data_IF_650160550504
#
_entry.id   IF_650160550504
#
_cell.length_a   1.000
_cell.length_b   1.000
_cell.length_c   1.000
_cell.angle_alpha   90.00
_cell.angle_beta   90.00
_cell.angle_gamma   90.00
#
_symmetry.space_group_name_H-M   'P 1'
#
loop_
_entity.id
_entity.type
_entity.pdbx_description
1 polymer ?
#
# COMPACT_ATOMS: atom_id res chain seq x y z
N UNK A 1 55.95 -24.02 -48.60
CA UNK A 1 56.02 -24.46 -47.36
C UNK A 1 54.88 -23.87 -46.68
N UNK A 2 54.17 -25.02 -45.99
CA UNK A 2 52.79 -24.45 -45.80
C UNK A 2 53.04 -24.59 -44.40
N UNK A 3 52.27 -23.29 -43.58
CA UNK A 3 52.53 -23.42 -42.05
C UNK A 3 51.21 -23.23 -41.80
N UNK A 4 50.45 -24.40 -40.80
CA UNK A 4 49.62 -24.97 -40.24
C UNK A 4 48.74 -24.02 -39.10
N UNK A 5 47.76 -23.69 -39.20
CA UNK A 5 46.74 -22.90 -38.11
C UNK A 5 47.16 -23.94 -36.89
N UNK A 6 47.34 -23.62 -35.68
CA UNK A 6 47.03 -24.11 -34.56
C UNK A 6 45.26 -23.46 -33.79
N UNK A 7 44.48 -23.76 -34.01
CA UNK A 7 43.33 -23.99 -33.06
C UNK A 7 43.34 -24.17 -31.87
N UNK A 8 43.43 -23.23 -31.14
CA UNK A 8 43.35 -23.82 -29.27
C UNK A 8 42.17 -23.45 -28.76
N UNK A 9 41.42 -24.00 -27.89
CA UNK A 9 39.77 -23.97 -27.25
C UNK A 9 39.73 -23.14 -26.31
N UNK A 10 38.95 -22.03 -26.49
CA UNK A 10 38.31 -20.65 -25.42
C UNK A 10 36.75 -21.84 -25.77
N UNK A 11 36.46 -22.63 -24.94
CA UNK A 11 35.43 -23.32 -24.30
C UNK A 11 35.18 -23.17 -23.24
N UNK A 12 36.11 -22.98 -22.02
CA UNK A 12 35.66 -23.71 -20.80
C UNK A 12 35.96 -22.33 -19.49
N UNK A 13 36.31 -20.80 -19.65
CA UNK A 13 36.02 -19.81 -19.35
C UNK A 13 34.88 -19.18 -19.15
N UNK A 14 33.62 -19.63 -20.17
CA UNK A 14 32.32 -18.95 -20.31
C UNK A 14 31.27 -19.97 -19.13
N UNK A 15 31.63 -21.57 -18.49
CA UNK A 15 30.51 -21.94 -18.01
C UNK A 15 30.84 -22.04 -16.47
N UNK A 16 32.22 -21.41 -15.86
CA UNK A 16 32.20 -21.24 -14.66
C UNK A 16 31.41 -20.14 -13.91
N UNK A 17 31.69 -18.83 -14.81
CA UNK A 17 30.67 -17.87 -14.47
C UNK A 17 29.48 -18.00 -14.44
N UNK A 18 28.42 -18.95 -15.32
CA UNK A 18 27.33 -19.00 -15.56
C UNK A 18 26.72 -19.88 -14.30
N UNK A 19 27.37 -21.22 -14.09
CA UNK A 19 26.87 -21.67 -12.72
C UNK A 19 26.87 -21.37 -11.75
N UNK A 20 28.44 -20.28 -11.35
CA UNK A 20 28.37 -19.53 -10.29
C UNK A 20 27.21 -18.82 -9.64
N UNK A 21 26.72 -17.59 -10.90
CA UNK A 21 25.89 -17.17 -11.02
C UNK A 21 24.31 -17.36 -10.77
N UNK A 22 23.92 -18.68 -11.69
CA UNK A 22 22.82 -19.81 -11.03
C UNK A 22 22.98 -20.67 -9.92
N UNK A 23 24.06 -20.72 -9.35
CA UNK A 23 23.73 -21.06 -8.05
C UNK A 23 23.47 -19.91 -6.68
N UNK A 24 24.09 -18.77 -7.33
CA UNK A 24 23.85 -17.29 -6.46
C UNK A 24 22.23 -17.11 -6.54
N UNK A 25 21.80 -17.17 -8.18
CA UNK A 25 20.30 -16.83 -7.60
C UNK A 25 19.37 -17.84 -7.28
N UNK A 26 19.99 -19.63 -7.06
CA UNK A 26 19.06 -20.07 -7.16
C UNK A 26 19.22 -20.12 -5.18
N UNK A 27 20.34 -19.66 -4.56
CA UNK A 27 20.30 -19.75 -3.13
C UNK A 27 19.65 -18.64 -2.49
N UNK A 28 19.71 -17.57 -3.53
CA UNK A 28 19.10 -15.99 -3.07
C UNK A 28 17.40 -16.18 -3.53
N UNK A 29 16.75 -17.19 -4.69
CA UNK A 29 15.33 -17.58 -4.56
C UNK A 29 15.45 -18.54 -3.39
N UNK A 30 16.44 -19.19 -2.83
CA UNK A 30 16.09 -20.09 -1.79
C UNK A 30 15.53 -18.89 -0.27
N UNK A 31 16.53 -18.03 0.16
CA UNK A 31 16.30 -17.24 1.29
C UNK A 31 15.43 -16.15 0.89
N UNK A 32 14.96 -15.69 -0.11
CA UNK A 32 13.80 -14.70 -0.82
C UNK A 32 12.74 -15.74 -0.62
N UNK A 33 12.88 -17.42 -0.31
CA UNK A 33 11.32 -18.23 -0.96
C UNK A 33 11.29 -18.51 0.64
N UNK A 34 12.12 -18.60 1.84
CA UNK A 34 11.90 -18.61 3.40
C UNK A 34 11.13 -17.36 4.10
N UNK A 35 11.61 -16.01 3.28
CA UNK A 35 11.24 -15.16 4.13
C UNK A 35 9.53 -14.52 3.73
N UNK A 36 9.44 -15.08 2.41
CA UNK A 36 8.13 -15.02 1.95
C UNK A 36 6.95 -15.72 2.83
N UNK A 37 7.80 -16.95 2.95
CA UNK A 37 6.83 -18.08 3.35
C UNK A 37 6.76 -17.99 5.06
N UNK A 38 7.45 -17.19 5.85
CA UNK A 38 7.51 -16.56 6.94
C UNK A 38 6.38 -15.37 6.76
N UNK A 39 6.51 -14.21 6.26
CA UNK A 39 5.46 -13.37 5.86
C UNK A 39 4.41 -14.19 5.54
N UNK A 40 3.69 -15.17 4.95
CA UNK A 40 2.69 -15.82 4.39
C UNK A 40 2.53 -16.50 5.79
N UNK A 41 2.80 -16.88 6.45
CA UNK A 41 2.49 -17.81 8.04
C UNK A 41 2.19 -16.49 8.93
N UNK A 42 2.49 -15.35 8.95
CA UNK A 42 2.57 -13.96 10.09
C UNK A 42 1.06 -13.29 9.57
N UNK A 43 0.71 -13.40 8.12
CA UNK A 43 -0.49 -13.00 7.60
C UNK A 43 -1.73 -14.00 8.07
N UNK A 44 -1.34 -15.41 7.74
CA UNK A 44 -2.08 -16.68 8.34
C UNK A 44 -2.50 -16.68 9.94
N UNK A 45 -1.25 -16.32 10.74
CA UNK A 45 -1.56 -16.42 12.12
C UNK A 45 -1.94 -14.30 12.87
N UNK A 46 -2.26 -13.57 12.07
CA UNK A 46 -3.14 -12.42 11.93
C UNK A 46 -4.18 -12.55 11.28
N UNK A 47 -5.14 -13.54 10.81
CA UNK A 47 -5.89 -14.08 10.57
C UNK A 47 -6.30 -12.83 9.35
N UNK A 48 -5.31 -12.81 8.49
CA UNK A 48 -5.61 -11.96 7.30
C UNK A 48 -6.16 -12.40 6.01
N UNK A 49 -7.66 -11.98 5.80
CA UNK A 49 -8.12 -12.71 4.33
C UNK A 49 -7.90 -11.58 3.09
N UNK A 50 -7.93 -10.71 3.64
CA UNK A 50 -8.04 -9.63 2.53
C UNK A 50 -6.68 -8.57 2.48
N UNK A 51 -6.25 -8.59 1.20
CA UNK A 51 -4.83 -7.95 1.15
C UNK A 51 -5.33 -6.62 0.13
N UNK A 52 -5.21 -5.07 0.52
CA UNK A 52 -5.61 -4.08 0.11
C UNK A 52 -3.79 -3.30 -0.26
N UNK A 53 -4.15 -3.25 -1.68
CA UNK A 53 -2.30 -3.13 -1.90
C UNK A 53 -2.90 -1.46 -2.78
N UNK A 54 -2.13 -0.53 -2.11
CA UNK A 54 -2.10 0.86 -2.55
C UNK A 54 -1.19 1.20 -3.39
N UNK A 55 -0.28 0.68 -4.14
CA UNK A 55 1.10 1.04 -4.68
C UNK A 55 0.50 0.97 -6.38
N UNK A 56 0.68 2.23 -6.85
CA UNK A 56 0.59 2.67 -8.39
C UNK A 56 1.50 2.05 -9.18
N UNK A 57 2.64 1.18 -8.67
CA UNK A 57 3.55 0.27 -9.43
C UNK A 57 2.72 -1.39 -9.06
N UNK A 58 3.34 -2.15 -10.13
CA UNK A 58 3.14 -3.47 -9.99
C UNK A 58 4.90 -4.29 -8.98
N UNK A 59 5.62 -3.49 -9.13
CA UNK A 59 7.06 -3.84 -8.72
C UNK A 59 7.72 -2.16 -8.52
N UNK A 60 8.28 -2.13 -7.65
CA UNK A 60 9.09 -0.87 -6.70
C UNK A 60 11.00 -1.15 -7.34
N UNK A 61 10.92 -0.19 -8.57
CA UNK A 61 12.79 -0.25 -8.95
C UNK A 61 12.88 0.94 -7.98
N UNK A 62 13.97 0.86 -7.32
CA UNK A 62 15.28 1.95 -6.79
C UNK A 62 17.16 1.43 -7.12
N UNK A 63 17.41 2.79 -7.98
CA UNK A 63 18.48 2.41 -8.21
C UNK A 63 19.24 1.36 -9.21
N UNK A 64 17.88 1.24 -10.40
CA UNK A 64 18.11 0.46 -11.48
C UNK A 64 17.24 -0.71 -10.92
N UNK A 65 16.95 -1.38 -9.91
CA UNK A 65 16.67 -2.83 -9.81
C UNK A 65 15.43 -2.70 -8.93
N UNK A 66 14.37 -3.99 -8.86
CA UNK A 66 14.09 -4.14 -8.36
C UNK A 66 13.58 -4.36 -6.84
N UNK A 67 13.58 -3.41 -6.04
CA UNK A 67 13.37 -3.93 -4.77
C UNK A 67 12.53 -4.42 -3.68
N UNK A 68 11.18 -4.08 -4.27
CA UNK A 68 9.77 -4.40 -4.16
C UNK A 68 9.11 -5.09 -4.68
N UNK A 69 8.63 -6.34 -4.49
CA UNK A 69 7.79 -7.07 -5.47
C UNK A 69 6.35 -6.97 -4.51
N UNK A 70 5.59 -6.48 -4.88
CA UNK A 70 3.72 -6.74 -4.80
C UNK A 70 3.31 -8.39 -4.79
N UNK A 71 2.76 -8.61 -3.92
CA UNK A 71 1.82 -9.63 -3.34
C UNK A 71 1.26 -10.23 -5.15
N UNK A 72 0.68 -9.01 -5.48
CA UNK A 72 0.24 -8.90 -7.49
C UNK A 72 0.81 -9.29 -8.23
N UNK A 73 2.25 -9.16 -7.99
CA UNK A 73 2.85 -9.46 -8.85
C UNK A 73 4.34 -10.93 -8.41
N UNK A 74 3.55 -11.89 -7.51
CA UNK A 74 3.97 -13.00 -7.46
C UNK A 74 3.82 -14.11 -8.52
N UNK A 75 4.75 -14.19 -9.46
CA UNK A 75 4.55 -15.35 -10.52
C UNK A 75 4.34 -16.86 -9.71
N UNK A 76 4.78 -16.68 -8.41
CA UNK A 76 4.78 -18.35 -8.10
C UNK A 76 3.44 -19.00 -7.39
N UNK A 77 2.29 -18.10 -6.93
CA UNK A 77 0.88 -18.08 -6.73
C UNK A 77 1.17 -18.11 -4.82
N UNK A 78 1.71 -17.87 -4.27
CA UNK A 78 2.10 -18.15 -2.91
C UNK A 78 0.96 -17.64 -2.31
N UNK A 79 0.76 -16.61 -2.19
CA UNK A 79 -0.26 -15.49 -1.84
C UNK A 79 -1.72 -15.67 -1.82
N UNK A 80 -2.20 -16.82 -3.34
CA UNK A 80 -3.50 -17.27 -3.91
C UNK A 80 -4.30 -17.31 -2.75
N UNK A 81 -3.97 -17.98 -1.28
CA UNK A 81 -5.11 -18.29 -0.70
C UNK A 81 -5.93 -16.92 0.47
N UNK A 82 -5.19 -15.47 0.10
CA UNK A 82 -5.38 -14.20 0.01
C UNK A 82 -6.35 -13.90 -1.06
N UNK A 83 -7.56 -12.97 -0.61
CA UNK A 83 -7.98 -12.22 -1.55
C UNK A 83 -7.24 -10.72 -2.16
N UNK A 84 -6.57 -10.44 -2.87
CA UNK A 84 -5.59 -9.64 -2.96
C UNK A 84 -6.14 -8.65 -3.79
N UNK A 85 -6.49 -7.34 -3.42
CA UNK A 85 -7.37 -6.06 -4.48
C UNK A 85 -6.35 -5.08 -4.57
N UNK A 86 -5.93 -4.87 -5.42
CA UNK A 86 -5.26 -3.99 -6.11
C UNK A 86 -6.14 -2.69 -6.56
N UNK A 87 -5.34 -1.42 -5.30
CA UNK A 87 -6.37 -0.09 -5.42
C UNK A 87 -5.30 0.86 -5.63
N UNK A 88 -4.72 0.98 -6.69
CA UNK A 88 -4.04 2.06 -6.85
C UNK A 88 -4.11 3.72 -6.33
N UNK A 89 -2.90 4.09 -5.56
CA UNK A 89 -4.03 5.35 -5.22
C UNK A 89 -2.21 6.21 -4.56
N UNK A 90 -2.52 7.06 -5.22
CA UNK A 90 -1.54 8.10 -5.23
C UNK A 90 -0.47 8.35 -4.06
N UNK A 91 0.92 8.26 -3.86
CA UNK A 91 1.49 8.79 -3.12
C UNK A 91 1.86 9.99 -2.41
N UNK A 92 2.86 10.06 -1.76
CA UNK A 92 3.56 11.93 -1.53
C UNK A 92 3.58 12.93 -2.26
N UNK A 93 3.61 12.28 -3.79
CA UNK A 93 3.75 13.17 -4.75
C UNK A 93 2.66 14.16 -4.55
N UNK A 94 1.45 14.21 -4.51
CA UNK A 94 0.23 14.71 -4.77
C UNK A 94 0.44 15.90 -3.27
N UNK A 95 1.43 15.82 -2.56
CA UNK A 95 1.34 16.48 -1.33
C UNK A 95 1.55 18.08 -1.51
N UNK A 96 2.18 18.11 -2.68
CA UNK A 96 2.75 19.27 -3.15
C UNK A 96 1.51 20.11 -3.55
N UNK A 97 1.16 19.51 -4.65
CA UNK A 97 0.14 19.88 -5.12
C UNK A 97 -1.47 20.37 -4.10
N UNK A 98 -1.64 19.55 -3.10
CA UNK A 98 -2.59 19.82 -2.39
C UNK A 98 -2.29 21.18 -1.27
N UNK A 99 -0.80 21.20 -1.23
CA UNK A 99 -0.39 22.37 -0.15
C UNK A 99 -0.45 23.59 -0.98
N UNK A 100 0.11 23.60 -2.44
CA UNK A 100 -0.30 24.65 -3.68
C UNK A 100 -1.68 24.93 -3.60
N UNK A 101 -2.82 23.77 -3.19
CA UNK A 101 -4.17 23.99 -3.16
C UNK A 101 -4.27 24.34 -1.88
N UNK A 102 -3.94 24.92 -1.04
CA UNK A 102 -4.40 25.46 0.22
C UNK A 102 -4.91 24.25 0.98
N UNK A 103 -4.69 23.56 1.02
CA UNK A 103 -4.94 21.89 1.86
C UNK A 103 -6.76 21.76 1.04
N UNK A 104 -6.75 21.80 0.19
CA UNK A 104 -8.17 21.21 -0.77
C UNK A 104 -7.81 20.31 -1.33
N UNK A 105 -8.31 19.45 -1.59
CA UNK A 105 -8.45 18.23 -2.08
C UNK A 105 -9.22 17.85 -3.07
N UNK A 106 -10.35 19.37 -3.14
CA UNK A 106 -11.45 19.06 -4.15
C UNK A 106 -10.71 19.48 -5.45
N UNK A 107 -11.41 18.58 -6.80
CA UNK A 107 -10.74 19.02 -8.47
C UNK A 107 -8.93 18.40 -8.67
N UNK A 108 -8.05 17.92 -7.40
CA UNK A 108 -7.15 17.64 -7.32
C UNK A 108 -7.06 16.05 -7.81
N UNK A 109 -6.67 16.06 -9.04
CA UNK A 109 -6.41 14.98 -9.70
C UNK A 109 -4.81 14.55 -9.81
N UNK A 110 -4.46 13.20 -9.49
CA UNK A 110 -3.52 12.48 -9.96
C UNK A 110 -3.57 11.99 -11.08
N UNK A 111 -1.95 12.80 -12.05
CA UNK A 111 -1.71 12.87 -13.34
C UNK A 111 -1.44 10.67 -13.41
N UNK A 112 -2.42 9.92 -13.91
CA UNK A 112 -2.00 8.14 -14.21
C UNK A 112 -0.91 8.29 -15.74
N UNK A 113 -0.75 9.32 -16.26
CA UNK A 113 0.13 9.07 -17.34
C UNK A 113 1.11 8.51 -17.48
N UNK A 114 1.73 9.23 -16.14
CA UNK A 114 3.22 8.10 -16.28
C UNK A 114 3.21 7.00 -16.17
N UNK A 115 4.47 6.39 -16.95
CA UNK A 115 4.42 4.71 -17.51
C UNK A 115 4.89 4.64 -16.62
N UNK A 116 5.57 5.16 -14.98
CA UNK A 116 5.54 4.22 -13.71
C UNK A 116 4.69 3.83 -13.43
N UNK A 117 3.55 4.11 -13.33
CA UNK A 117 1.73 3.57 -13.28
C UNK A 117 1.26 2.33 -13.48
N UNK A 118 2.25 1.26 -12.88
CA UNK A 118 1.68 0.25 -14.06
C UNK A 118 0.61 -0.90 -13.16
N UNK A 119 0.34 -0.32 -12.06
CA UNK A 119 -1.17 -1.17 -11.52
C UNK A 119 -1.96 -0.75 -11.87
N UNK A 120 -3.04 -1.37 -11.83
CA UNK A 120 -4.63 -1.20 -12.86
C UNK A 120 -5.40 -1.67 -11.39
N UNK A 121 -6.69 -1.24 -11.27
CA UNK A 121 -7.51 -1.48 -10.36
C UNK A 121 -8.26 -2.67 -10.84
N UNK A 122 -8.22 -3.89 -9.87
CA UNK A 122 -8.07 -5.13 -9.69
C UNK A 122 -8.82 -5.32 -8.12
N UNK A 123 -9.98 -5.60 -8.07
CA UNK A 123 -11.14 -6.07 -6.90
C UNK A 123 -11.40 -7.56 -7.27
N UNK A 124 -10.87 -8.44 -5.57
CA UNK A 124 -10.91 -9.56 -5.29
C UNK A 124 -12.59 -9.71 -6.28
N UNK A 125 -12.92 -11.12 -6.72
CA UNK A 125 -14.37 -11.37 -7.00
C UNK A 125 -15.20 -11.23 -5.75
N UNK A 126 -14.72 -12.22 -4.90
CA UNK A 126 -15.41 -11.80 -3.20
C UNK A 126 -15.92 -10.82 -2.91
N UNK A 127 -15.12 -9.75 -3.02
CA UNK A 127 -15.19 -8.23 -2.45
C UNK A 127 -16.34 -7.66 -3.85
N UNK A 128 -15.89 -7.69 -5.20
CA UNK A 128 -17.04 -7.22 -6.24
C UNK A 128 -18.11 -7.91 -6.06
N UNK A 129 -18.59 -9.09 -5.09
CA UNK A 129 -19.91 -9.79 -5.21
C UNK A 129 -20.44 -8.77 -3.86
N UNK A 130 -19.76 -8.72 -3.19
CA UNK A 130 -20.61 -8.05 -1.58
C UNK A 130 -20.80 -6.47 -2.28
N UNK A 131 -19.58 -5.77 -2.90
CA UNK A 131 -20.03 -4.63 -3.38
C UNK A 131 -21.76 -4.60 -4.25
N UNK A 132 -21.12 -5.79 -4.77
CA UNK A 132 -22.63 -5.35 -5.89
C UNK A 132 -23.69 -5.89 -5.16
N UNK A 133 -24.01 -6.31 -3.93
CA UNK A 133 -24.90 -6.35 -2.35
C UNK A 133 -25.28 -5.12 -2.07
N UNK A 134 -24.65 -4.10 -2.30
CA UNK A 134 -24.94 -2.71 -1.22
C UNK A 134 -25.11 -1.69 -2.15
N UNK A 135 -25.77 -0.43 -2.09
CA UNK A 135 -25.67 0.15 -2.67
C UNK A 135 -24.37 1.13 -3.09
N UNK A 136 -23.11 0.55 -2.83
CA UNK A 136 -21.80 0.95 -3.24
C UNK A 136 -21.60 0.21 -5.12
N UNK A 137 -22.80 -0.47 -5.21
CA UNK A 137 -22.99 -0.96 -6.53
C UNK A 137 -22.86 0.24 -7.63
N UNK A 138 -23.59 1.29 -7.26
CA UNK A 138 -24.12 2.41 -8.15
C UNK A 138 -21.97 3.09 -8.64
N UNK A 139 -21.13 3.01 -7.85
CA UNK A 139 -19.93 3.51 -8.07
C UNK A 139 -19.58 2.61 -8.96
N UNK A 140 -19.04 3.39 -10.37
CA UNK A 140 -18.27 3.02 -10.85
C UNK A 140 -16.60 2.75 -11.12
N UNK A 141 -16.05 2.17 -9.97
CA UNK A 141 -14.75 2.01 -9.63
C UNK A 141 -13.41 2.06 -10.58
N UNK A 142 -14.03 1.31 -12.27
CA UNK A 142 -13.08 1.57 -13.37
C UNK A 142 -12.97 2.99 -13.42
N UNK A 143 -14.07 4.30 -13.23
CA UNK A 143 -13.72 5.22 -13.27
C UNK A 143 -12.53 6.25 -12.49
N UNK A 144 -11.57 5.29 -11.54
CA UNK A 144 -10.60 5.50 -10.21
C UNK A 144 -9.11 6.88 -10.61
N UNK A 145 -9.37 6.54 -12.12
CA UNK A 145 -8.08 7.39 -12.72
C UNK A 145 -9.22 9.11 -13.27
N UNK A 146 -10.25 8.97 -12.73
CA UNK A 146 -11.01 10.45 -13.33
C UNK A 146 -11.26 10.84 -12.14
N UNK A 147 -11.34 10.35 -10.41
CA UNK A 147 -11.55 11.15 -9.61
C UNK A 147 -10.44 12.01 -8.65
N UNK A 148 -11.25 13.07 -8.48
CA UNK A 148 -10.45 14.19 -7.52
C UNK A 148 -10.28 12.67 -6.39
N UNK A 149 -8.73 13.35 -6.01
CA UNK A 149 -8.01 12.97 -4.36
C UNK A 149 -9.27 12.95 -2.87
N UNK A 150 -10.28 13.20 -3.63
CA UNK A 150 -11.44 13.15 -2.33
C UNK A 150 -12.10 11.69 -2.58
N UNK A 151 -12.36 11.82 -3.25
CA UNK A 151 -13.74 10.77 -4.10
C UNK A 151 -12.54 9.56 -4.44
N UNK A 152 -11.52 9.31 -4.71
CA UNK A 152 -10.79 7.87 -4.39
C UNK A 152 -10.57 7.78 -3.07
N UNK A 153 -10.27 8.51 -2.36
CA UNK A 153 -10.19 8.11 -0.64
C UNK A 153 -11.34 7.82 0.05
N UNK A 154 -12.33 8.44 -0.67
CA UNK A 154 -13.66 7.98 0.30
C UNK A 154 -14.40 6.70 -0.46
N UNK A 155 -14.31 6.56 -1.53
CA UNK A 155 -14.30 5.09 -2.34
C UNK A 155 -13.72 4.00 -2.21
N UNK A 156 -12.28 4.19 -2.07
CA UNK A 156 -11.76 3.30 -1.54
C UNK A 156 -12.05 2.97 0.27
N UNK A 157 -11.89 4.06 1.30
CA UNK A 157 -12.62 3.86 2.73
C UNK A 157 -13.42 2.77 2.72
N UNK A 158 -14.81 3.29 1.77
CA UNK A 158 -16.41 2.57 1.41
C UNK A 158 -15.56 0.95 1.14
N UNK A 159 -14.62 0.73 0.33
CA UNK A 159 -14.21 -0.54 0.22
C UNK A 159 -13.44 -1.36 1.18
N UNK A 160 -12.70 -0.84 1.98
CA UNK A 160 -12.60 -1.01 3.14
C UNK A 160 -13.12 -1.37 4.29
N UNK A 161 -14.46 -0.42 4.41
CA UNK A 161 -15.36 -0.44 5.70
C UNK A 161 -16.27 -2.01 5.22
N UNK A 162 -16.51 -1.67 3.55
CA UNK A 162 -17.39 -3.07 3.37
C UNK A 162 -16.67 -4.14 3.59
N UNK A 163 -15.36 -4.48 4.09
CA UNK A 163 -14.85 -5.65 4.68
C UNK A 163 -14.79 -5.66 5.93
N UNK A 164 -14.68 -4.91 6.36
CA UNK A 164 -14.34 -5.22 8.29
C UNK A 164 -15.62 -4.59 8.72
N UNK A 165 -16.97 -4.32 8.07
CA UNK A 165 -17.84 -4.39 9.05
C UNK A 165 -19.01 -5.03 8.56
N UNK A 166 -18.37 -6.41 7.55
CA UNK A 166 -19.16 -7.28 7.49
C UNK A 166 -19.18 -8.37 9.01
N UNK A 167 -20.37 -8.84 9.57
CA UNK A 167 -20.10 -9.73 10.56
C UNK A 167 -19.95 -10.87 10.09
N UNK A 168 -19.81 -11.29 8.78
CA UNK A 168 -20.36 -12.79 8.64
C UNK A 168 -18.30 -12.98 8.23
N UNK A 169 -17.72 -11.75 8.50
CA UNK A 169 -16.44 -11.65 7.55
C UNK A 169 -15.34 -12.39 9.23
N UNK A 170 -14.57 -13.61 8.94
CA UNK A 170 -13.64 -13.37 10.01
C UNK A 170 -12.03 -13.61 10.08
N UNK A 171 -12.23 -12.57 8.47
CA UNK A 171 -10.93 -12.13 8.50
C UNK A 171 -10.55 -11.20 8.69
N UNK A 172 -9.02 -10.95 8.90
CA UNK A 172 -9.17 -9.23 8.40
C UNK A 172 -7.86 -8.97 7.57
N UNK A 173 -7.74 -7.45 7.42
CA UNK A 173 -7.31 -6.75 6.33
C UNK A 173 -5.41 -6.39 6.38
N UNK A 174 -4.80 -6.66 5.58
CA UNK A 174 -3.59 -6.16 5.40
C UNK A 174 -3.84 -4.78 4.62
N UNK A 175 -3.18 -3.68 5.08
CA UNK A 175 -3.53 -2.62 3.82
C UNK A 175 -1.92 -1.91 3.95
N UNK A 176 -1.45 -1.79 3.10
CA UNK A 176 0.16 -1.63 2.30
C UNK A 176 -0.12 -0.77 1.32
N UNK A 177 1.33 -0.31 1.20
CA UNK A 177 2.07 0.32 0.13
C UNK A 177 3.64 0.18 0.10
N UNK A 178 4.46 0.35 -1.09
CA UNK A 178 6.13 0.32 -1.29
C UNK A 178 6.56 0.47 0.03
N UNK A 179 6.12 1.65 1.23
CA UNK A 179 7.03 1.60 1.80
C UNK A 179 6.73 1.54 3.32
N UNK A 180 5.08 1.53 3.26
CA UNK A 180 4.36 1.59 4.60
C UNK A 180 4.14 3.04 5.18
N UNK A 181 4.60 4.07 4.94
CA UNK A 181 4.31 5.04 5.67
C UNK A 181 3.76 6.38 5.06
N UNK A 182 2.97 6.37 4.01
CA UNK A 182 2.70 7.56 3.39
C UNK A 182 1.16 6.96 3.20
N UNK A 183 0.19 6.12 2.46
CA UNK A 183 -0.84 5.42 2.04
C UNK A 183 -1.40 4.69 3.15
N UNK A 184 -0.35 3.64 4.14
CA UNK A 184 -1.14 2.76 4.89
C UNK A 184 -1.40 3.51 6.27
N UNK A 185 -0.76 4.28 6.90
CA UNK A 185 -1.23 5.38 7.53
C UNK A 185 -2.35 5.59 8.01
N UNK A 186 -2.18 6.19 6.33
CA UNK A 186 -3.83 7.43 6.25
C UNK A 186 -5.07 6.57 6.50
N UNK A 187 -5.21 5.48 5.12
CA UNK A 187 -6.18 5.01 5.17
C UNK A 187 -6.57 4.05 7.22
N UNK A 188 -5.65 3.40 7.26
CA UNK A 188 -5.66 2.94 8.96
C UNK A 188 -6.05 4.11 9.71
N UNK A 189 -5.69 5.02 9.91
CA UNK A 189 -5.89 6.27 10.91
C UNK A 189 -7.82 6.77 10.26
N UNK A 190 -8.06 6.59 8.83
CA UNK A 190 -9.05 7.15 8.67
C UNK A 190 -10.29 6.13 8.94
N UNK A 191 -10.00 4.51 8.45
CA UNK A 191 -10.67 3.60 9.75
C UNK A 191 -11.15 3.68 11.31
N UNK A 192 -10.36 4.07 11.61
CA UNK A 192 -9.76 4.31 12.74
C UNK A 192 -10.72 5.64 13.67
N UNK A 193 -10.68 6.61 12.72
CA UNK A 193 -11.37 7.41 12.99
C UNK A 193 -12.71 7.34 12.57
N UNK A 194 -13.43 6.47 11.58
CA UNK A 194 -14.45 6.23 11.18
C UNK A 194 -15.34 5.55 12.43
N UNK A 195 -14.49 4.16 13.08
CA UNK A 195 -14.80 3.59 13.94
C UNK A 195 -14.67 4.68 15.15
N UNK A 196 -14.13 5.06 15.60
CA UNK A 196 -14.27 5.66 16.77
C UNK A 196 -15.74 7.01 17.14
N UNK A 197 -15.58 7.51 15.90
CA UNK A 197 -17.15 8.34 15.61
C UNK A 197 -18.33 7.98 15.84
N UNK A 198 -18.28 6.24 15.46
CA UNK A 198 -19.48 5.33 15.66
C UNK A 198 -19.49 4.73 16.65
N UNK A 199 -18.26 4.98 17.92
CA UNK A 199 -18.68 4.72 19.22
C UNK A 199 -18.20 3.21 19.42
N UNK A 200 -17.34 2.76 18.26
CA UNK A 200 -17.42 0.87 18.46
C UNK A 200 -15.94 1.17 18.85
N UNK A 201 -15.03 1.86 18.91
CA UNK A 201 -13.75 1.75 19.53
C UNK A 201 -12.73 2.52 20.86
N UNK A 202 -11.77 2.27 21.25
CA UNK A 202 -11.15 3.68 21.94
C UNK A 202 -12.23 4.23 22.80
N UNK A 203 -13.60 4.04 23.55
CA UNK A 203 -14.19 4.85 24.00
C UNK A 203 -14.05 5.92 25.07
N UNK A 204 -12.75 5.10 25.71
CA UNK A 204 -12.05 5.79 27.05
C UNK A 204 -11.41 6.66 26.77
N UNK A 205 -10.78 7.11 25.54
CA UNK A 205 -10.06 8.11 25.14
C UNK A 205 -10.94 9.55 24.70
N UNK A 206 -10.70 10.56 25.14
CA UNK A 206 -11.18 11.87 24.58
C UNK A 206 -10.53 12.52 23.41
N UNK A 207 -10.89 13.35 22.70
CA UNK A 207 -10.18 13.72 20.92
C UNK A 207 -8.91 13.95 21.00
N UNK A 208 -8.23 14.45 22.06
CA UNK A 208 -6.72 14.59 22.41
C UNK A 208 -6.01 13.25 22.45
N UNK A 209 -6.80 12.63 23.25
CA UNK A 209 -5.85 11.27 23.21
C UNK A 209 -5.66 10.59 21.84
N UNK A 210 -6.97 9.93 21.35
CA UNK A 210 -7.59 9.68 20.27
C UNK A 210 -6.82 9.99 19.40
N UNK A 211 -7.11 11.58 18.57
CA UNK A 211 -5.84 12.33 17.72
C UNK A 211 -4.62 11.56 18.62
N UNK A 212 -3.75 11.73 19.59
CA UNK A 212 -2.10 11.42 20.03
C UNK A 212 -1.82 10.08 19.15
N UNK A 213 -3.15 8.90 19.63
CA UNK A 213 -3.27 7.77 19.26
C UNK A 213 -3.29 7.84 17.56
N UNK A 214 -4.24 8.19 16.47
CA UNK A 214 -4.20 7.98 14.80
C UNK A 214 -2.68 8.77 14.47
N UNK A 215 -2.40 9.87 15.11
CA UNK A 215 -0.93 10.82 14.67
C UNK A 215 -0.27 9.92 14.94
N UNK A 216 0.30 10.15 16.12
CA UNK A 216 1.49 9.96 16.67
C UNK A 216 1.87 8.35 16.76
N UNK A 217 0.80 7.34 16.68
CA UNK A 217 1.20 6.02 16.61
C UNK A 217 0.87 5.67 15.30
N UNK A 218 0.11 6.00 14.38
CA UNK A 218 0.01 5.71 12.83
C UNK A 218 0.95 6.90 12.47
N UNK A 219 1.43 7.79 12.26
CA UNK A 219 2.44 8.33 12.00
C UNK A 219 3.80 9.00 12.08
N UNK A 220 3.85 8.66 13.76
CA UNK A 220 5.00 9.61 14.13
C UNK A 220 6.20 8.21 14.67
N UNK A 221 5.51 7.18 15.08
CA UNK A 221 6.68 6.04 15.46
C UNK A 221 7.33 5.62 14.27
N UNK A 222 6.95 6.05 12.99
CA UNK A 222 7.79 5.54 11.91
C UNK A 222 8.72 6.77 11.44
N UNK A 223 8.73 8.01 11.87
CA UNK A 223 9.17 9.23 11.49
C UNK A 223 9.64 9.76 12.68
N UNK A 224 11.29 10.12 12.05
CA UNK A 224 11.87 10.80 13.38
C UNK A 224 11.29 12.10 14.08
N UNK A 225 10.56 11.59 15.20
CA UNK A 225 9.68 12.78 16.07
C UNK A 225 10.09 14.39 15.86
N UNK A 226 10.90 14.56 16.43
CA UNK A 226 11.53 16.17 16.99
C UNK A 226 11.00 17.08 15.66
N UNK A 227 10.99 16.77 14.44
CA UNK A 227 10.42 18.18 13.43
C UNK A 227 8.62 17.86 13.12
N UNK A 228 8.08 17.19 13.66
CA UNK A 228 6.59 17.04 13.22
C UNK A 228 5.90 17.34 14.49
N UNK A 229 6.60 17.03 15.68
CA UNK A 229 5.95 17.32 17.20
C UNK A 229 5.18 18.27 17.28
N UNK A 230 7.02 19.67 16.51
CA UNK A 230 6.50 21.17 16.69
C UNK A 230 5.50 21.08 15.98
N UNK A 231 4.98 21.06 14.52
CA UNK A 231 4.48 21.35 13.25
C UNK A 231 3.25 21.29 13.83
N UNK A 232 2.62 20.17 14.42
CA UNK A 232 1.33 19.09 15.18
C UNK A 232 0.83 20.22 16.28
N UNK A 233 1.99 20.40 16.94
CA UNK A 233 1.64 21.76 17.67
C UNK A 233 0.79 22.78 17.64
N UNK A 234 1.00 23.27 16.38
CA UNK A 234 0.86 24.42 15.36
C UNK A 234 -0.39 24.11 14.57
N UNK A 235 -0.66 22.75 13.85
CA UNK A 235 -2.13 22.53 13.53
C UNK A 235 -2.92 22.38 14.90
N UNK A 236 -2.77 21.34 15.54
CA UNK A 236 -4.12 21.45 16.42
C UNK A 236 -4.19 23.16 17.12
N UNK A 237 -3.37 23.67 17.38
CA UNK A 237 -3.49 25.13 18.17
C UNK A 237 -4.36 26.09 16.73
N UNK A 238 -4.02 26.35 16.16
CA UNK A 238 -4.15 27.23 14.95
C UNK A 238 -5.67 26.34 14.59
N UNK A 239 -5.75 24.94 13.78
CA UNK A 239 -6.91 25.10 13.27
C UNK A 239 -8.41 23.85 14.31
N UNK A 240 -7.45 22.93 14.63
CA UNK A 240 -8.18 21.96 15.53
C UNK A 240 -9.11 22.66 16.48
N UNK A 241 -8.58 23.38 17.35
CA UNK A 241 -9.15 23.85 18.64
C UNK A 241 -10.27 25.01 17.93
N UNK A 242 -9.97 26.10 17.04
CA UNK A 242 -10.72 27.07 16.69
C UNK A 242 -12.33 26.56 15.90
N UNK A 243 -12.07 24.93 15.13
CA UNK A 243 -12.87 24.09 14.48
C UNK A 243 -13.61 23.63 15.45
N UNK A 244 -13.26 22.78 16.77
CA UNK A 244 -14.50 22.46 17.82
C UNK A 244 -14.88 23.18 18.71
N UNK A 245 -14.41 24.89 18.97
CA UNK A 245 -15.17 25.49 19.62
C UNK A 245 -16.42 26.27 18.92
N UNK A 246 -16.69 25.83 17.75
CA UNK A 246 -17.79 26.50 16.40
C UNK A 246 -19.15 25.85 16.70
N UNK A 247 -19.46 24.49 17.60
CA UNK A 247 -20.36 23.92 18.40
C UNK A 247 -20.50 23.76 19.73
#
# INVERSE_FOLDING_TARGET
MKIKKIQIQNQNEKKEDKEDTSNFLLQKDGVMGEVRDADIALLKTFKVGYIMDLMVEKRKKKYGVYVCSSEKADSFERYKDFHINECPYPGVEIFSEFYNNKYCGKDLKFDWSSPSNTAKLSIDKTLLERLNSTELKNINYQDYQKWDIIDITLNYLKLLLLIVANPNNKDGILIHCVSGYDRTPFFVGLLRCSFWADGLIHQNLNVDEFLYLTISYDWLLEIKLEALFQRFKEIYNEIIIPLLKKN
#
